data_IF_802424276205
#
_entry.id   IF_802424276205
#
_cell.length_a   1.000
_cell.length_b   1.000
_cell.length_c   1.000
_cell.angle_alpha   90.00
_cell.angle_beta   90.00
_cell.angle_gamma   90.00
#
_symmetry.space_group_name_H-M   'P 1'
#
loop_
_entity.id
_entity.type
_entity.pdbx_description
1 polymer ?
#
# COMPACT_ATOMS: atom_id res chain seq x y z
N UNK A 1 -5.62 -11.61 -7.10
CA UNK A 1 -6.86 -12.49 -7.38
C UNK A 1 -7.30 -11.98 -8.63
N UNK A 2 -8.53 -12.46 -9.48
CA UNK A 2 -9.36 -11.63 -10.52
C UNK A 2 -10.34 -11.82 -9.56
N UNK A 3 -11.11 -10.86 -9.10
CA UNK A 3 -12.62 -10.55 -8.91
C UNK A 3 -13.72 -10.69 -9.88
N UNK A 4 -14.20 -11.22 -9.53
CA UNK A 4 -15.74 -11.49 -11.01
C UNK A 4 -16.22 -10.34 -10.77
N UNK A 5 -16.73 -10.16 -12.17
CA UNK A 5 -17.58 -8.78 -12.64
C UNK A 5 -18.76 -8.81 -11.93
N UNK A 6 -18.80 -7.34 -10.83
CA UNK A 6 -20.11 -7.20 -10.46
C UNK A 6 -21.56 -6.63 -11.06
N UNK A 7 -22.27 -7.34 -11.17
CA UNK A 7 -23.55 -6.60 -12.12
C UNK A 7 -24.16 -5.32 -11.95
N UNK A 8 -23.67 -5.04 -10.23
CA UNK A 8 -24.62 -3.88 -10.05
C UNK A 8 -23.09 -2.48 -9.54
N UNK A 9 -22.50 -2.47 -10.27
CA UNK A 9 -21.34 -2.04 -9.97
C UNK A 9 -20.94 0.12 -9.83
N UNK A 10 -21.91 -0.28 -10.92
CA UNK A 10 -21.80 1.49 -10.94
C UNK A 10 -22.83 1.96 -9.82
N UNK A 11 -23.80 1.54 -9.78
CA UNK A 11 -25.00 2.13 -8.79
C UNK A 11 -24.66 2.08 -7.40
N UNK A 12 -23.83 1.19 -7.24
CA UNK A 12 -23.27 1.49 -5.68
C UNK A 12 -22.05 2.01 -5.50
N UNK A 13 -20.49 2.43 -6.82
CA UNK A 13 -20.38 3.75 -6.83
C UNK A 13 -20.74 4.36 -5.95
N UNK A 14 -21.78 5.09 -6.94
CA UNK A 14 -22.70 6.63 -6.65
C UNK A 14 -22.97 6.41 -5.71
N UNK A 15 -23.66 5.29 -4.95
CA UNK A 15 -24.18 5.81 -3.65
C UNK A 15 -23.17 6.10 -2.32
N UNK A 16 -21.61 5.45 -2.87
CA UNK A 16 -20.42 5.82 -2.47
C UNK A 16 -19.74 7.09 -3.17
N UNK A 17 -20.36 8.07 -3.86
CA UNK A 17 -19.43 8.98 -4.68
C UNK A 17 -18.58 9.47 -3.52
N UNK A 18 -19.24 10.33 -2.82
CA UNK A 18 -18.95 10.86 -1.74
C UNK A 18 -17.20 10.58 -0.98
N UNK A 19 -16.75 9.69 -0.66
CA UNK A 19 -15.74 8.90 -0.77
C UNK A 19 -14.53 8.49 -2.04
N UNK A 20 -14.90 9.14 -2.92
CA UNK A 20 -14.68 8.75 -4.28
C UNK A 20 -13.77 10.26 -5.26
N UNK A 21 -12.68 10.23 -4.92
CA UNK A 21 -12.11 11.21 -5.57
C UNK A 21 -11.94 10.96 -7.23
N UNK A 22 -12.48 11.26 -8.13
CA UNK A 22 -12.36 11.19 -9.44
C UNK A 22 -11.32 12.05 -10.23
N UNK A 23 -11.10 12.76 -9.44
CA UNK A 23 -9.84 13.96 -10.62
C UNK A 23 -8.74 14.18 -8.99
N UNK A 24 -7.78 13.16 -8.74
CA UNK A 24 -6.84 13.25 -7.84
C UNK A 24 -5.77 14.09 -8.35
N UNK A 25 -5.37 14.21 -9.59
CA UNK A 25 -4.68 14.58 -10.01
C UNK A 25 -4.75 16.63 -9.81
N UNK A 26 -5.95 17.10 -9.54
CA UNK A 26 -6.43 18.33 -8.96
C UNK A 26 -6.33 18.99 -7.62
N UNK A 27 -5.95 17.51 -6.74
CA UNK A 27 -5.34 17.58 -5.35
C UNK A 27 -3.98 17.49 -4.68
N UNK A 28 -2.70 17.64 -6.03
CA UNK A 28 -1.71 17.09 -6.02
C UNK A 28 -1.26 18.39 -5.08
N UNK A 29 -0.65 18.35 -3.74
CA UNK A 29 -0.26 19.13 -3.11
C UNK A 29 -1.06 19.80 -1.99
N UNK A 30 -1.99 19.40 -2.45
CA UNK A 30 -3.07 20.31 -1.75
C UNK A 30 -4.28 19.46 -1.12
N UNK A 31 -3.86 17.94 -0.75
CA UNK A 31 -4.89 16.57 -0.17
C UNK A 31 -5.32 16.95 1.01
N UNK A 32 -4.68 18.02 1.88
CA UNK A 32 -4.87 18.22 3.15
C UNK A 32 -6.12 19.37 3.40
N UNK A 33 -6.21 19.58 2.05
CA UNK A 33 -8.02 20.44 1.78
C UNK A 33 -8.94 20.07 2.34
N UNK A 34 -8.88 18.31 1.82
CA UNK A 34 -10.41 18.00 2.41
C UNK A 34 -10.53 17.27 3.74
N UNK A 35 -9.68 17.62 4.77
CA UNK A 35 -9.27 17.78 6.16
C UNK A 35 -8.68 18.64 6.76
N UNK A 36 -8.68 19.95 6.69
CA UNK A 36 -7.92 21.01 7.08
C UNK A 36 -7.42 21.05 8.80
N UNK A 37 -7.76 20.38 9.61
CA UNK A 37 -7.64 20.05 10.75
C UNK A 37 -6.57 18.53 11.05
N UNK A 38 -6.80 18.06 9.88
CA UNK A 38 -5.63 16.57 9.68
C UNK A 38 -4.31 17.20 10.25
N UNK A 39 -3.79 16.30 10.91
CA UNK A 39 -2.25 16.06 11.50
C UNK A 39 -1.37 15.58 10.83
N UNK A 40 -2.00 14.52 10.14
CA UNK A 40 -1.02 13.32 9.02
C UNK A 40 -2.22 13.21 7.60
N UNK A 41 -1.03 13.01 6.71
CA UNK A 41 -2.01 12.25 5.30
C UNK A 41 -1.04 11.45 5.55
N UNK A 42 -1.80 9.86 5.60
CA UNK A 42 -0.99 8.69 5.29
C UNK A 42 -2.14 7.70 3.97
N UNK A 43 -1.75 7.40 3.42
CA UNK A 43 -1.71 6.53 2.32
C UNK A 43 -1.78 4.57 2.07
N UNK A 44 -2.58 4.29 1.89
CA UNK A 44 -2.82 2.79 1.23
C UNK A 44 -2.39 2.70 0.35
N UNK A 45 -1.79 1.73 -0.16
CA UNK A 45 -1.83 1.13 -1.61
C UNK A 45 -2.28 -0.07 -1.68
N UNK A 46 -3.56 -0.66 -2.48
CA UNK A 46 -4.06 -1.70 -2.63
C UNK A 46 -4.90 -2.19 -1.07
N UNK A 47 -5.53 -1.22 -0.98
CA UNK A 47 -6.91 -1.03 0.13
C UNK A 47 -7.84 -2.51 -0.10
N UNK A 48 -7.56 -3.11 -1.30
CA UNK A 48 -8.57 -4.41 -1.51
C UNK A 48 -10.32 -3.90 -0.95
N UNK A 49 -10.83 -4.84 -0.41
CA UNK A 49 -12.48 -4.07 0.84
C UNK A 49 -12.18 -3.70 1.56
N UNK A 50 -10.76 -2.86 1.89
CA UNK A 50 -10.85 -1.37 3.05
C UNK A 50 -11.44 -1.76 4.40
N UNK A 51 -10.98 -3.16 5.18
CA UNK A 51 -11.62 -3.40 6.32
C UNK A 51 -10.42 -2.48 7.00
N UNK A 52 -9.29 -3.03 7.30
CA UNK A 52 -7.94 -2.30 7.62
C UNK A 52 -8.22 -0.40 7.71
N UNK A 53 -7.99 -0.25 5.74
CA UNK A 53 -8.72 1.08 5.62
C UNK A 53 -9.94 1.75 6.61
N UNK A 54 -10.71 1.39 7.01
CA UNK A 54 -12.08 1.82 7.38
C UNK A 54 -11.50 1.68 8.88
N UNK A 55 -11.34 0.73 9.29
CA UNK A 55 -10.86 0.28 10.74
C UNK A 55 -9.26 1.67 11.09
N UNK A 56 -8.62 1.73 10.25
CA UNK A 56 -7.77 2.48 11.26
C UNK A 56 -7.76 3.99 10.53
N UNK A 57 -9.02 4.46 9.78
CA UNK A 57 -9.25 5.75 9.61
C UNK A 57 -10.46 5.98 11.11
N UNK A 58 -11.14 5.21 11.43
CA UNK A 58 -12.16 5.23 12.69
C UNK A 58 -11.27 4.94 13.52
N UNK A 59 -9.83 4.75 14.00
CA UNK A 59 -9.00 4.77 15.08
C UNK A 59 -7.99 5.91 15.31
N UNK A 60 -8.06 6.59 13.79
CA UNK A 60 -7.36 7.88 13.85
C UNK A 60 -8.40 9.11 13.45
N UNK A 61 -9.02 9.81 13.40
CA UNK A 61 -10.11 10.59 13.74
C UNK A 61 -8.94 11.91 13.09
N UNK A 62 -7.76 12.72 13.51
CA UNK A 62 -7.44 13.34 13.31
C UNK A 62 -6.31 13.09 12.04
N UNK A 63 -6.32 11.97 11.38
CA UNK A 63 -5.60 11.71 10.17
C UNK A 63 -6.55 11.68 8.74
N UNK A 64 -6.14 12.11 7.80
CA UNK A 64 -6.34 12.08 6.45
C UNK A 64 -6.21 10.44 5.96
N UNK A 65 -6.91 9.57 5.31
CA UNK A 65 -6.56 8.49 4.76
C UNK A 65 -7.23 8.25 3.47
N UNK A 66 -5.83 8.23 2.49
CA UNK A 66 -5.99 7.73 0.88
C UNK A 66 -6.07 6.48 0.91
N UNK A 67 -6.83 5.90 -0.04
CA UNK A 67 -6.81 4.45 -0.36
C UNK A 67 -6.92 4.64 -1.69
N UNK A 68 -5.84 3.74 -2.72
CA UNK A 68 -5.32 3.36 -3.69
C UNK A 68 -6.47 1.77 -4.06
N UNK A 69 -6.91 2.14 -4.66
CA UNK A 69 -6.85 0.90 -5.36
C UNK A 69 -7.42 0.20 -6.97
N UNK A 70 -7.19 -0.06 -7.76
CA UNK A 70 -7.39 -0.38 -9.25
C UNK A 70 -8.37 -1.14 -9.19
N UNK A 71 -8.84 -2.18 -8.43
CA UNK A 71 -9.87 -3.32 -8.87
C UNK A 71 -11.27 -2.69 -8.46
N UNK A 72 -12.01 -1.46 -9.09
CA UNK A 72 -13.17 -0.99 -8.82
C UNK A 72 -14.23 -1.80 -7.76
N UNK A 73 -14.37 -3.50 -8.21
CA UNK A 73 -15.22 -4.69 -7.34
C UNK A 73 -14.75 -4.73 -6.14
N UNK A 74 -13.52 -4.09 -5.94
CA UNK A 74 -12.93 -4.58 -4.33
C UNK A 74 -13.52 -2.81 -3.40
N UNK A 75 -12.74 -1.59 -4.41
CA UNK A 75 -13.19 -0.31 -3.87
C UNK A 75 -14.08 -0.13 -2.91
N UNK A 76 -15.37 -0.82 -4.71
CA UNK A 76 -16.40 -0.34 -3.62
C UNK A 76 -16.91 -0.95 -2.51
N UNK A 77 -16.66 -1.96 -2.31
CA UNK A 77 -16.56 -2.58 -0.87
C UNK A 77 -15.80 -1.66 0.42
N UNK A 78 -14.75 -1.28 -0.02
CA UNK A 78 -13.99 -0.26 0.93
C UNK A 78 -14.88 0.67 1.02
N UNK A 79 -15.28 1.67 0.15
CA UNK A 79 -16.44 2.07 0.22
C UNK A 79 -17.48 2.43 0.72
N UNK A 80 -18.10 0.99 0.99
CA UNK A 80 -19.31 1.06 1.67
C UNK A 80 -19.63 0.91 3.19
N UNK A 81 -18.02 0.27 3.30
CA UNK A 81 -17.45 0.00 4.38
C UNK A 81 -17.39 1.54 5.35
N UNK A 82 -16.69 2.01 4.60
CA UNK A 82 -16.19 3.93 5.34
C UNK A 82 -17.48 4.61 5.42
N UNK A 83 -18.74 4.71 4.60
CA UNK A 83 -20.11 5.36 4.22
C UNK A 83 -20.45 4.80 5.70
N UNK A 84 -20.77 3.48 5.96
CA UNK A 84 -21.89 2.47 6.54
C UNK A 84 -21.45 2.72 8.25
N UNK A 85 -19.79 3.39 8.20
CA UNK A 85 -19.05 3.65 9.62
C UNK A 85 -19.24 5.11 9.88
N UNK A 86 -19.89 5.81 8.79
CA UNK A 86 -19.54 7.63 8.67
C UNK A 86 -18.77 7.88 8.96
N UNK A 87 -17.67 7.39 8.45
CA UNK A 87 -16.04 8.11 8.54
C UNK A 87 -16.39 9.47 7.57
N UNK A 88 -15.02 10.39 8.00
CA UNK A 88 -14.94 11.64 7.63
C UNK A 88 -13.65 12.21 6.87
N UNK A 89 -12.85 10.97 7.29
CA UNK A 89 -11.37 11.16 7.08
C UNK A 89 -10.70 9.91 6.18
N UNK A 90 -11.73 9.80 5.22
CA UNK A 90 -10.82 8.64 4.22
C UNK A 90 -11.76 8.85 3.37
N UNK A 91 -10.64 8.85 1.82
CA UNK A 91 -11.26 8.64 0.83
C UNK A 91 -10.31 7.87 -0.65
N UNK A 92 -11.05 7.53 -1.39
CA UNK A 92 -10.74 6.57 -1.89
C UNK A 92 -10.23 7.15 -3.49
N UNK A 93 -9.08 6.08 -4.60
CA UNK A 93 -8.79 6.71 -5.72
C UNK A 93 -8.99 5.52 -6.66
N UNK A 94 -9.53 5.33 -7.71
CA UNK A 94 -9.18 4.23 -8.74
C UNK A 94 -7.72 4.55 -9.89
N UNK A 95 -7.27 3.77 -9.02
CA UNK A 95 -5.28 4.09 -10.16
C UNK A 95 -4.85 2.82 -10.09
N UNK A 96 -3.80 2.73 -10.74
CA UNK A 96 -2.43 1.93 -10.36
C UNK A 96 -1.86 3.19 -9.50
N UNK A 97 -0.78 2.83 -8.75
CA UNK A 97 0.30 2.78 -7.94
C UNK A 97 1.17 3.55 -8.26
N UNK A 98 1.35 3.08 -9.78
CA UNK A 98 2.43 3.61 -10.58
C UNK A 98 3.03 4.98 -11.09
N UNK A 99 1.28 5.34 -11.02
CA UNK A 99 0.81 6.79 -11.41
C UNK A 99 1.04 8.14 -9.70
N UNK A 100 1.49 7.10 -8.74
CA UNK A 100 1.59 8.13 -7.61
C UNK A 100 2.27 9.31 -7.63
N UNK A 101 3.00 9.48 -8.60
CA UNK A 101 3.53 10.90 -8.67
C UNK A 101 3.02 12.10 -9.79
N UNK A 102 1.89 11.45 -10.26
CA UNK A 102 1.30 12.23 -10.94
C UNK A 102 -0.16 13.08 -9.65
N UNK A 103 -0.36 12.69 -8.61
CA UNK A 103 -1.37 12.93 -7.59
C UNK A 103 -0.67 13.48 -6.67
N UNK A 104 0.27 12.83 -5.69
CA UNK A 104 0.98 13.52 -5.02
C UNK A 104 2.07 14.31 -5.10
N UNK A 105 2.16 15.32 -4.54
CA UNK A 105 3.87 15.88 -4.30
C UNK A 105 4.92 15.17 -3.52
N UNK A 106 5.80 15.85 -3.57
CA UNK A 106 7.30 15.71 -2.90
C UNK A 106 6.61 16.06 -1.77
N UNK A 107 7.01 14.55 -1.04
CA UNK A 107 7.27 14.92 0.71
C UNK A 107 5.74 14.92 1.29
N UNK A 108 4.66 14.52 0.73
CA UNK A 108 3.07 14.86 0.83
C UNK A 108 2.68 13.94 1.62
N UNK A 109 3.33 13.21 1.77
CA UNK A 109 2.67 11.76 2.47
C UNK A 109 3.33 12.20 3.51
N UNK A 110 2.69 11.79 4.81
CA UNK A 110 3.45 11.11 6.70
C UNK A 110 3.96 9.17 6.19
N UNK A 111 2.92 8.59 6.04
CA UNK A 111 2.83 7.55 6.16
C UNK A 111 2.19 6.61 5.19
N UNK A 112 3.18 5.61 4.47
CA UNK A 112 2.32 4.48 3.41
C UNK A 112 2.40 3.12 3.94
N UNK A 113 1.03 2.82 3.79
CA UNK A 113 0.96 1.56 3.81
C UNK A 113 0.85 0.43 2.51
N UNK A 114 1.55 -0.57 2.79
CA UNK A 114 1.81 -1.88 1.81
C UNK A 114 1.35 -3.13 2.26
N UNK A 115 0.05 -3.65 2.68
CA UNK A 115 -0.69 -4.71 3.16
C UNK A 115 -0.95 -6.03 2.00
N UNK A 116 0.03 -6.99 2.01
CA UNK A 116 -0.60 -8.05 1.53
C UNK A 116 -0.28 -7.99 -0.14
N UNK A 117 0.57 -7.32 -0.79
CA UNK A 117 0.80 -6.91 -1.87
C UNK A 117 0.85 -8.58 -2.61
N UNK A 118 0.64 -8.49 -4.03
CA UNK A 118 0.64 -9.79 -4.86
C UNK A 118 1.97 -10.40 -5.15
N UNK A 119 2.62 -11.37 -4.93
CA UNK A 119 3.94 -11.49 -4.27
C UNK A 119 4.87 -11.69 -5.99
N UNK A 120 4.37 -11.79 -7.01
CA UNK A 120 4.82 -12.06 -8.06
C UNK A 120 5.84 -13.22 -8.19
N UNK A 121 6.05 -14.57 -8.11
CA UNK A 121 6.37 -15.32 -7.18
C UNK A 121 7.37 -15.43 -9.01
N UNK A 122 7.66 -15.64 -9.94
CA UNK A 122 8.34 -15.43 -11.45
C UNK A 122 9.42 -13.87 -11.12
N UNK A 123 10.63 -14.58 -11.41
CA UNK A 123 11.70 -13.73 -11.39
C UNK A 123 11.63 -12.64 -12.65
N UNK A 124 10.86 -12.95 -13.81
CA UNK A 124 11.01 -11.73 -14.79
C UNK A 124 9.69 -10.81 -14.71
N UNK A 125 8.80 -11.24 -13.28
CA UNK A 125 7.75 -10.45 -12.96
C UNK A 125 8.03 -9.49 -11.96
N UNK A 126 9.40 -9.54 -11.41
CA UNK A 126 9.88 -8.59 -10.15
C UNK A 126 9.67 -7.38 -9.93
N UNK A 127 9.65 -6.50 -11.54
CA UNK A 127 9.10 -5.04 -11.57
C UNK A 127 8.13 -4.94 -11.32
N UNK A 128 6.95 -5.45 -10.97
CA UNK A 128 5.59 -5.92 -10.21
C UNK A 128 5.03 -5.78 -8.85
N UNK A 129 6.04 -6.06 -8.35
CA UNK A 129 6.22 -6.25 -6.88
C UNK A 129 6.10 -5.02 -6.45
N UNK A 130 5.39 -4.70 -5.18
CA UNK A 130 5.12 -2.67 -4.88
C UNK A 130 6.17 -2.77 -3.81
N UNK A 131 7.01 -3.33 -3.31
CA UNK A 131 8.58 -3.58 -2.47
C UNK A 131 9.68 -3.57 -3.98
N UNK A 132 9.52 -3.54 -4.99
CA UNK A 132 10.35 -3.53 -6.14
C UNK A 132 11.08 -1.62 -5.94
N UNK A 133 12.53 -1.80 -5.92
CA UNK A 133 13.08 -0.77 -5.77
C UNK A 133 12.23 0.75 -6.95
N UNK A 134 12.17 0.66 -7.69
CA UNK A 134 11.30 1.58 -8.86
C UNK A 134 9.99 1.90 -8.24
N UNK A 135 9.57 0.99 -7.24
CA UNK A 135 8.13 1.67 -6.85
C UNK A 135 8.95 2.17 -5.32
N UNK A 136 9.94 1.57 -4.42
CA UNK A 136 10.70 2.50 -3.27
C UNK A 136 10.91 3.90 -3.51
N UNK A 137 11.67 4.22 -5.48
CA UNK A 137 12.11 5.51 -5.66
C UNK A 137 10.66 6.63 -5.52
N UNK A 138 9.70 6.10 -6.47
CA UNK A 138 8.33 7.08 -6.12
C UNK A 138 7.97 7.42 -4.73
N UNK A 139 7.75 6.27 -3.69
CA UNK A 139 7.68 6.56 -2.71
C UNK A 139 7.95 6.83 -1.66
N UNK A 140 9.95 7.19 -2.10
CA UNK A 140 10.89 7.79 -1.02
C UNK A 140 10.56 9.71 -1.30
N UNK A 141 10.25 9.63 -2.75
CA UNK A 141 9.81 10.76 -3.16
C UNK A 141 8.43 11.67 -2.81
N UNK A 142 7.35 11.27 -2.58
CA UNK A 142 5.68 11.26 -2.37
C UNK A 142 5.89 11.29 -0.98
N UNK A 143 6.75 10.25 -0.06
CA UNK A 143 6.36 10.09 1.49
C UNK A 143 7.60 11.52 1.45
N UNK A 144 7.22 11.86 3.05
CA UNK A 144 8.31 12.95 3.25
C UNK A 144 9.57 12.53 3.83
N UNK A 145 10.79 13.37 3.95
CA UNK A 145 11.93 12.48 4.55
C UNK A 145 11.61 12.30 5.85
N UNK A 146 12.28 11.00 6.13
CA UNK A 146 12.12 10.38 7.77
C UNK A 146 10.14 10.04 8.04
N UNK A 147 9.39 10.23 7.00
CA UNK A 147 7.88 9.62 6.73
C UNK A 147 8.30 8.03 6.79
N UNK A 148 7.31 7.11 6.71
CA UNK A 148 7.62 5.77 6.68
C UNK A 148 6.47 4.55 6.05
N UNK A 149 7.29 4.00 5.50
CA UNK A 149 6.62 2.87 4.43
C UNK A 149 6.07 1.45 5.65
N UNK A 150 5.04 1.22 5.81
CA UNK A 150 4.41 0.22 6.60
C UNK A 150 4.27 -1.36 5.67
N UNK A 151 5.15 -2.44 5.52
CA UNK A 151 4.83 -3.56 4.79
C UNK A 151 4.54 -4.94 5.61
N UNK A 152 3.16 -5.38 5.77
CA UNK A 152 2.94 -6.72 5.93
C UNK A 152 3.08 -7.58 4.66
N UNK A 153 2.91 -9.30 5.07
CA UNK A 153 2.86 -9.96 4.35
C UNK A 153 3.14 -11.56 4.77
N UNK A 154 2.08 -12.25 4.36
CA UNK A 154 2.53 -13.74 4.89
C UNK A 154 3.01 -14.42 3.84
N UNK A 155 4.00 -14.23 2.67
CA UNK A 155 4.68 -14.19 2.37
C UNK A 155 5.82 -14.34 2.19
N UNK A 156 6.57 -15.08 2.96
CA UNK A 156 8.37 -14.96 3.18
C UNK A 156 9.05 -15.05 2.06
N UNK A 157 8.92 -15.67 1.19
CA UNK A 157 9.99 -15.11 0.00
C UNK A 157 9.92 -13.88 -0.84
N UNK A 158 8.44 -13.13 -0.69
CA UNK A 158 8.35 -12.06 -1.11
C UNK A 158 8.96 -10.69 0.07
N UNK A 159 8.72 -11.21 1.40
CA UNK A 159 9.09 -10.69 2.37
C UNK A 159 10.60 -10.13 2.61
N UNK A 160 11.43 -11.48 2.46
CA UNK A 160 13.12 -11.02 2.25
C UNK A 160 13.93 -10.78 1.02
N UNK A 161 12.93 -11.09 -0.25
CA UNK A 161 13.31 -10.09 -1.23
C UNK A 161 13.00 -8.48 -0.60
N UNK A 162 11.90 -8.67 -0.58
CA UNK A 162 11.67 -6.98 -0.14
C UNK A 162 12.84 -6.45 0.68
N UNK A 163 13.01 -7.42 1.75
CA UNK A 163 14.24 -6.41 2.60
C UNK A 163 15.65 -6.32 1.91
N UNK A 164 16.26 -7.30 1.04
CA UNK A 164 17.15 -7.07 0.19
C UNK A 164 17.15 -5.63 -0.81
N UNK A 165 15.90 -5.15 -1.35
CA UNK A 165 15.77 -4.26 -1.74
C UNK A 165 15.38 -3.14 -1.33
N UNK A 166 15.46 -3.05 -0.25
CA UNK A 166 15.45 -2.07 0.84
C UNK A 166 16.82 -1.55 1.30
N UNK A 167 18.12 -2.75 1.11
CA UNK A 167 19.01 -2.66 1.80
C UNK A 167 19.72 -2.05 0.75
N UNK A 168 19.42 -2.96 -0.67
CA UNK A 168 20.15 -2.17 -1.83
C UNK A 168 19.89 -0.32 -2.42
N UNK A 169 18.67 -0.21 -1.86
CA UNK A 169 18.20 1.66 -1.62
C UNK A 169 18.93 2.01 -0.99
N UNK A 170 19.68 1.57 0.52
CA UNK A 170 20.44 1.99 1.47
C UNK A 170 19.48 2.95 2.33
N UNK A 171 18.14 2.01 2.21
CA UNK A 171 16.73 2.59 3.26
C UNK A 171 17.35 1.91 4.90
N UNK A 172 16.49 2.66 5.53
CA UNK A 172 16.48 1.92 7.22
C UNK A 172 15.25 1.10 7.53
N UNK A 173 15.30 -0.01 7.56
CA UNK A 173 14.57 -1.09 7.97
C UNK A 173 14.08 -1.19 9.98
N UNK A 174 13.56 -1.14 10.54
CA UNK A 174 12.77 -1.09 11.71
C UNK A 174 11.87 -1.82 11.63
N UNK A 175 11.55 -2.66 13.38
CA UNK A 175 10.19 -3.59 13.49
C UNK A 175 10.73 -4.75 12.77
N UNK A 176 11.31 -5.15 12.28
CA UNK A 176 11.55 -6.26 11.36
C UNK A 176 10.92 -7.66 12.32
N UNK A 177 9.73 -8.24 12.59
CA UNK A 177 9.17 -9.96 12.71
C UNK A 177 9.01 -10.51 11.37
N UNK A 178 9.35 -11.63 12.09
CA UNK A 178 8.60 -12.93 11.09
C UNK A 178 7.13 -13.28 11.39
N UNK A 179 7.19 -12.69 12.44
CA UNK A 179 5.75 -13.36 12.97
C UNK A 179 5.16 -12.60 13.72
N UNK A 180 4.37 -11.44 13.43
CA UNK A 180 3.70 -10.32 14.23
C UNK A 180 2.82 -10.39 15.34
N UNK A 181 2.16 -11.59 15.14
CA UNK A 181 1.09 -11.96 15.96
C UNK A 181 1.06 -12.43 17.03
N UNK A 182 2.68 -13.14 17.25
CA UNK A 182 3.02 -14.73 18.11
C UNK A 182 2.90 -14.21 19.50
N UNK A 183 2.77 -12.93 19.89
CA UNK A 183 2.69 -12.89 21.28
C UNK A 183 1.48 -12.10 21.71
N UNK A 184 0.09 -12.11 20.91
CA UNK A 184 -1.21 -11.27 20.65
C UNK A 184 -1.45 -10.60 19.99
N UNK A 185 -2.77 -10.28 19.41
CA UNK A 185 -2.63 -9.34 18.01
C UNK A 185 -2.16 -8.28 18.05
N UNK A 186 -1.44 -7.73 17.10
CA UNK A 186 -1.31 -6.20 17.10
C UNK A 186 -0.99 -5.36 16.32
N UNK A 187 -1.96 -4.36 16.22
CA UNK A 187 -2.43 -3.23 15.60
C UNK A 187 -3.58 -4.25 14.81
N UNK A 188 -3.91 -2.51 13.83
CA UNK A 188 -5.33 -3.55 12.77
C UNK A 188 -4.94 -4.50 11.73
N UNK A 189 -5.62 -5.40 11.94
CA UNK A 189 -5.53 -6.41 10.82
C UNK A 189 -6.16 -6.13 9.58
N UNK A 190 -6.16 -6.65 8.51
CA UNK A 190 -6.53 -6.28 7.37
C UNK A 190 -7.49 -8.00 7.49
N UNK A 191 -8.86 -8.30 6.65
CA UNK A 191 -9.44 -8.90 6.57
C UNK A 191 -8.76 -10.43 5.69
N UNK A 192 -7.95 -10.20 5.11
CA UNK A 192 -6.74 -11.36 5.13
C UNK A 192 -5.70 -11.97 6.12
N UNK A 193 -5.31 -10.70 6.43
CA UNK A 193 -4.46 -11.02 7.68
C UNK A 193 -5.36 -12.16 8.80
N UNK A 194 -6.32 -11.23 9.28
CA UNK A 194 -7.64 -12.02 9.73
C UNK A 194 -7.30 -13.94 9.79
N UNK A 195 -7.82 -13.91 8.06
CA UNK A 195 -7.98 -15.41 7.93
C UNK A 195 -6.99 -16.29 8.01
N UNK A 196 -5.61 -15.30 7.67
CA UNK A 196 -4.48 -15.88 7.68
C UNK A 196 -4.23 -16.03 9.22
N UNK A 197 -4.17 -15.47 10.16
CA UNK A 197 -4.17 -15.67 11.61
C UNK A 197 -4.53 -16.53 12.22
N UNK A 198 -5.85 -16.43 11.41
CA UNK A 198 -6.58 -17.91 12.53
C UNK A 198 -6.24 -19.44 11.86
N UNK A 199 -5.48 -19.38 10.78
CA UNK A 199 -4.88 -20.28 10.32
C UNK A 199 -3.66 -20.80 10.72
N UNK A 200 -3.14 -19.54 11.81
CA UNK A 200 -2.02 -19.80 12.27
C UNK A 200 -0.39 -19.59 11.38
N UNK A 201 -1.17 -19.08 10.34
CA UNK A 201 0.30 -18.67 9.82
C UNK A 201 1.06 -16.95 9.77
N UNK A 202 2.02 -17.16 10.43
CA UNK A 202 3.25 -16.27 10.83
C UNK A 202 3.09 -14.84 9.76
N UNK A 203 2.91 -13.94 10.29
CA UNK A 203 3.16 -12.32 9.35
C UNK A 203 3.63 -12.00 9.17
N UNK A 204 4.66 -11.31 8.22
CA UNK A 204 5.91 -10.63 8.59
C UNK A 204 5.59 -9.15 8.41
N UNK A 205 6.24 -8.58 9.13
CA UNK A 205 6.11 -6.87 8.89
C UNK A 205 7.13 -6.32 9.52
N UNK A 206 7.25 -5.32 8.41
CA UNK A 206 8.65 -4.16 9.08
C UNK A 206 8.24 -2.87 8.60
N UNK A 207 8.99 -1.90 9.25
CA UNK A 207 8.81 -0.08 9.00
C UNK A 207 9.94 -0.03 8.32
N UNK A 208 9.95 1.37 7.01
CA UNK A 208 10.77 1.60 6.40
C UNK A 208 10.53 3.21 6.80
N UNK A 209 12.21 3.77 7.11
CA UNK A 209 12.31 5.13 6.92
C UNK A 209 12.77 5.67 5.55
N UNK A 210 11.88 6.21 4.76
CA UNK A 210 11.93 6.93 3.52
C UNK A 210 13.00 8.26 3.82
N UNK A 211 13.80 8.12 2.93
CA UNK A 211 14.94 9.05 2.55
C UNK A 211 15.00 9.00 1.42
N UNK A 212 15.64 10.04 0.50
CA UNK A 212 16.24 10.43 -0.67
C UNK A 212 17.53 9.43 -1.17
N UNK A 213 17.28 8.84 -2.08
CA UNK A 213 18.46 7.89 -2.61
C UNK A 213 18.54 7.39 -4.10
N UNK A 214 19.47 7.18 -4.38
CA UNK A 214 20.24 6.95 -6.32
C UNK A 214 19.40 5.35 -6.21
N UNK A 215 18.50 5.36 -7.48
CA UNK A 215 18.39 3.80 -7.65
C UNK A 215 19.31 3.10 -8.15
N UNK A 216 19.55 1.97 -7.19
CA UNK A 216 20.72 0.85 -7.57
C UNK A 216 20.45 0.47 -8.94
N UNK A 217 21.15 -0.26 -10.09
CA UNK A 217 21.34 -0.05 -11.12
C UNK A 217 20.39 -1.55 -11.44
N UNK A 218 20.17 -2.04 -12.32
CA UNK A 218 18.98 -3.46 -12.55
C UNK A 218 20.77 -4.48 -12.36
N UNK A 219 20.38 -5.00 -11.71
CA UNK A 219 21.67 -6.99 -11.82
C UNK A 219 21.38 -6.68 -13.47
N UNK A 220 22.56 -7.35 -14.05
CA UNK A 220 22.75 -7.48 -15.33
C UNK A 220 22.19 -9.08 -15.41
N UNK A 221 21.68 -9.64 -16.32
CA UNK A 221 21.21 -10.85 -16.30
C UNK A 221 22.73 -11.70 -16.55
N UNK A 222 23.45 -11.99 -15.88
CA UNK A 222 24.11 -12.91 -16.17
C UNK A 222 23.56 -14.46 -17.39
N UNK A 223 23.88 -14.18 -18.64
CA UNK A 223 23.77 -15.05 -19.86
C UNK A 223 24.32 -16.45 -19.24
N UNK A 224 23.74 -17.39 -18.54
CA UNK A 224 24.72 -18.38 -18.53
C UNK A 224 25.19 -18.70 -20.05
N UNK A 225 26.42 -18.38 -20.22
CA UNK A 225 26.93 -18.86 -21.90
C UNK A 225 26.54 -20.67 -21.56
N UNK A 226 26.18 -21.27 -22.67
CA UNK A 226 26.14 -22.57 -23.05
C UNK A 226 27.42 -22.52 -24.12
N UNK A 227 28.03 -23.17 -23.25
CA UNK A 227 29.29 -23.47 -23.34
C UNK A 227 28.83 -24.90 -24.45
N UNK A 228 28.41 -25.13 -25.83
CA UNK A 228 28.52 -25.97 -26.80
C UNK A 228 30.26 -27.21 -26.58
N UNK A 229 29.82 -28.01 -25.73
CA UNK A 229 30.62 -29.35 -26.35
C UNK A 229 29.98 -30.49 -27.02
#
# INVERSE_FOLDING_TARGET
MRMRKMRNLEPRMEKCAAYRIDRPETLRGSWRSLKPDCTALWVEVGCGKGKFTAETAQANPDVLLIAVERCREAMVVAMEKARDMALKNVFFIDMDVAKMEEIFAPGEIDRLFINFPDPWPRKKNAKRRLTHRAFLDKYCRTVREGGEIHFKTDNAPLFAYSLEEFAACGLEVKNVTHDLHKDGIVGIMTGYEEKFHALGTPINRCEIVCKPFVLPPEEKKQTEGKEEA
#
